data_IF_644584345814
#
_entry.id   IF_644584345814
#
_cell.length_a   1.000
_cell.length_b   1.000
_cell.length_c   1.000
_cell.angle_alpha   90.00
_cell.angle_beta   90.00
_cell.angle_gamma   90.00
#
_symmetry.space_group_name_H-M   'P 1'
#
loop_
_entity.id
_entity.type
_entity.pdbx_description
1 polymer ?
#
# COMPACT_ATOMS: atom_id res chain seq x y z
N UNK A 1 55.66 17.34 -45.71
CA UNK A 1 54.56 16.60 -46.40
C UNK A 1 53.98 16.39 -44.41
N UNK A 2 52.60 16.93 -43.94
CA UNK A 2 51.33 17.74 -45.12
C UNK A 2 50.94 18.13 -43.68
N UNK A 3 50.91 19.49 -43.21
CA UNK A 3 49.93 20.40 -43.84
C UNK A 3 48.48 20.20 -43.66
N UNK A 4 47.40 19.56 -42.81
CA UNK A 4 46.48 19.58 -42.16
C UNK A 4 45.49 19.78 -41.20
N UNK A 5 46.06 20.87 -40.36
CA UNK A 5 45.14 21.54 -39.27
C UNK A 5 44.90 23.09 -39.01
N UNK A 6 44.51 23.26 -40.54
CA UNK A 6 44.09 24.63 -39.88
C UNK A 6 42.60 25.23 -40.77
N UNK A 7 41.67 24.54 -40.99
CA UNK A 7 40.73 24.85 -41.45
C UNK A 7 39.46 24.06 -40.74
N UNK A 8 39.15 24.51 -39.78
CA UNK A 8 37.62 23.90 -39.25
C UNK A 8 37.71 25.24 -38.35
N UNK A 9 37.65 26.42 -38.44
CA UNK A 9 37.55 27.11 -37.66
C UNK A 9 36.78 28.57 -37.73
N UNK A 10 36.23 28.74 -39.38
CA UNK A 10 35.16 29.74 -39.79
C UNK A 10 33.92 29.58 -40.38
N UNK A 11 33.48 28.12 -40.43
CA UNK A 11 32.51 28.62 -41.22
C UNK A 11 31.04 27.89 -40.05
N UNK A 12 31.48 27.84 -38.53
CA UNK A 12 30.05 28.11 -37.72
C UNK A 12 29.90 29.17 -37.45
N UNK A 13 30.61 30.71 -37.52
CA UNK A 13 30.50 31.68 -37.22
C UNK A 13 29.44 32.51 -38.78
N UNK A 14 29.71 32.23 -39.56
CA UNK A 14 29.09 32.66 -40.45
C UNK A 14 27.57 31.97 -40.70
N UNK A 15 27.33 30.98 -40.21
CA UNK A 15 25.85 30.26 -40.17
C UNK A 15 25.25 30.35 -38.91
N UNK A 16 26.17 31.21 -37.60
CA UNK A 16 25.15 31.62 -36.53
C UNK A 16 25.15 33.41 -36.68
N UNK A 17 25.75 33.67 -37.50
CA UNK A 17 25.35 35.62 -38.09
C UNK A 17 24.02 35.52 -38.83
N UNK A 18 24.15 34.74 -40.33
CA UNK A 18 23.48 34.09 -40.99
C UNK A 18 21.94 33.60 -40.36
N UNK A 19 22.06 32.81 -39.37
CA UNK A 19 20.77 31.75 -38.47
C UNK A 19 20.23 33.71 -37.23
N UNK A 20 21.26 34.09 -36.72
CA UNK A 20 21.09 35.38 -36.24
C UNK A 20 20.34 36.42 -36.75
N UNK A 21 20.80 36.82 -37.70
CA UNK A 21 19.88 37.70 -38.52
C UNK A 21 18.82 37.30 -39.35
N UNK A 22 18.00 36.15 -39.69
CA UNK A 22 16.58 35.59 -40.33
C UNK A 22 16.17 35.18 -38.95
N UNK A 23 16.56 35.31 -37.65
CA UNK A 23 15.60 35.04 -36.00
C UNK A 23 15.27 36.40 -35.88
N UNK A 24 16.53 37.28 -36.13
CA UNK A 24 15.56 39.17 -35.91
C UNK A 24 14.78 39.48 -36.82
N UNK A 25 15.06 39.15 -37.87
CA UNK A 25 14.09 39.47 -39.03
C UNK A 25 12.84 38.67 -38.50
N UNK A 26 12.80 37.34 -38.47
CA UNK A 26 11.34 36.50 -37.89
C UNK A 26 10.47 37.18 -37.20
N UNK A 27 11.54 37.86 -35.86
CA UNK A 27 11.25 38.41 -35.10
C UNK A 27 10.24 39.85 -34.50
N UNK A 28 10.89 40.56 -35.35
CA UNK A 28 10.96 41.90 -36.13
C UNK A 28 8.89 41.55 -36.89
N UNK A 29 9.45 41.06 -37.58
CA UNK A 29 8.18 40.59 -38.57
C UNK A 29 7.03 40.01 -38.02
N UNK A 30 6.82 39.21 -36.85
CA UNK A 30 6.26 38.80 -35.71
C UNK A 30 5.54 39.36 -35.07
N UNK A 31 6.79 40.23 -34.57
CA UNK A 31 6.26 41.65 -33.60
C UNK A 31 5.46 42.80 -34.13
N UNK A 32 5.52 43.25 -35.14
CA UNK A 32 4.65 43.94 -36.58
C UNK A 32 3.93 43.22 -36.60
N UNK A 33 3.42 41.90 -36.76
CA UNK A 33 2.22 41.30 -37.19
C UNK A 33 1.06 41.40 -35.71
N UNK A 34 1.93 40.81 -34.70
CA UNK A 34 0.95 41.39 -33.12
C UNK A 34 0.87 42.03 -32.82
N UNK A 35 1.27 43.37 -33.16
CA UNK A 35 1.16 44.89 -32.77
C UNK A 35 -0.30 45.09 -34.13
N UNK A 36 0.14 44.63 -35.53
CA UNK A 36 -1.00 45.26 -36.82
C UNK A 36 -2.22 44.45 -35.97
N UNK A 37 -2.27 43.05 -35.51
CA UNK A 37 -3.54 42.09 -35.44
C UNK A 37 -3.98 43.01 -33.55
N UNK A 38 -3.23 43.79 -32.78
CA UNK A 38 -3.77 44.34 -31.89
C UNK A 38 -4.53 45.48 -31.88
N UNK A 39 -3.76 46.59 -32.89
CA UNK A 39 -4.17 47.42 -32.92
C UNK A 39 -6.13 47.64 -34.23
N UNK A 40 -5.67 46.51 -34.57
CA UNK A 40 -6.85 46.20 -35.78
C UNK A 40 -8.02 45.60 -34.93
N UNK A 41 -7.35 44.62 -33.84
CA UNK A 41 -8.81 44.36 -32.70
C UNK A 41 -9.14 45.41 -31.94
N UNK A 42 -8.12 46.45 -31.04
CA UNK A 42 -9.14 47.52 -30.86
C UNK A 42 -9.81 48.63 -31.71
N UNK A 43 -9.19 48.91 -32.84
CA UNK A 43 -10.22 49.33 -33.66
C UNK A 43 -11.24 48.79 -34.19
N UNK A 44 -11.05 47.61 -34.15
CA UNK A 44 -12.81 46.51 -34.44
C UNK A 44 -13.67 47.12 -33.25
N UNK A 45 -12.90 46.69 -31.94
CA UNK A 45 -14.04 46.98 -30.78
C UNK A 45 -14.34 48.13 -30.57
N UNK A 46 -13.49 49.21 -30.86
CA UNK A 46 -14.02 50.60 -30.52
C UNK A 46 -15.37 51.11 -31.75
N UNK A 47 -15.48 50.42 -32.93
CA UNK A 47 -16.11 50.51 -33.98
C UNK A 47 -17.44 49.39 -33.11
N UNK A 48 -17.47 48.30 -33.15
CA UNK A 48 -18.26 47.43 -32.35
C UNK A 48 -18.90 48.01 -31.09
N UNK A 49 -18.66 48.54 -30.46
CA UNK A 49 -19.12 49.61 -28.77
C UNK A 49 -19.96 50.46 -29.22
N UNK A 50 -19.38 51.02 -30.57
CA UNK A 50 -20.25 52.55 -31.46
C UNK A 50 -21.48 52.27 -31.81
N UNK A 51 -21.82 50.71 -32.08
CA UNK A 51 -23.10 50.45 -32.97
C UNK A 51 -24.09 50.86 -32.27
N UNK A 52 -24.32 51.28 -31.08
CA UNK A 52 -25.40 51.22 -30.15
C UNK A 52 -26.23 52.22 -31.09
N UNK A 53 -25.78 53.41 -31.97
CA UNK A 53 -26.69 54.47 -32.24
C UNK A 53 -26.18 54.91 -33.94
N UNK A 54 -25.26 54.23 -34.28
CA UNK A 54 -24.35 54.82 -35.73
C UNK A 54 -25.17 54.45 -37.37
N UNK A 55 -26.04 55.19 -37.94
CA UNK A 55 -26.37 55.34 -39.26
C UNK A 55 -25.26 54.74 -40.42
N UNK A 56 -26.36 54.18 -40.83
CA UNK A 56 -25.43 53.22 -42.10
C UNK A 56 -24.76 54.00 -43.20
N UNK A 57 -24.57 55.11 -43.23
CA UNK A 57 -24.14 56.73 -44.47
C UNK A 57 -22.69 57.01 -43.42
N UNK A 58 -21.93 56.23 -42.51
CA UNK A 58 -20.68 57.16 -41.94
C UNK A 58 -19.59 56.47 -42.93
N UNK A 59 -19.30 57.41 -43.97
CA UNK A 59 -18.27 56.93 -45.06
C UNK A 59 -17.02 56.23 -43.78
N UNK A 60 -16.73 57.19 -42.67
CA UNK A 60 -15.42 56.72 -42.19
C UNK A 60 -15.75 55.19 -41.56
N UNK A 61 -17.09 54.74 -41.51
CA UNK A 61 -17.52 53.75 -40.89
C UNK A 61 -16.65 52.31 -41.84
N UNK A 62 -17.33 52.96 -43.29
CA UNK A 62 -17.56 52.08 -44.44
C UNK A 62 -15.80 51.87 -44.52
N UNK A 63 -15.09 53.25 -44.84
CA UNK A 63 -13.61 53.05 -45.15
C UNK A 63 -12.79 52.14 -44.05
N UNK A 64 -13.02 52.05 -42.72
CA UNK A 64 -12.69 51.40 -41.40
C UNK A 64 -13.11 50.05 -42.22
N UNK A 65 -14.17 49.83 -42.20
CA UNK A 65 -14.21 48.27 -42.80
C UNK A 65 -13.44 47.72 -43.52
N UNK A 66 -13.33 48.27 -44.69
CA UNK A 66 -12.62 48.22 -46.10
C UNK A 66 -11.45 47.71 -45.65
N UNK A 67 -10.72 48.57 -44.74
CA UNK A 67 -9.03 48.55 -44.32
C UNK A 67 -9.06 47.16 -43.38
N UNK A 68 -9.98 46.78 -42.72
CA UNK A 68 -9.94 45.69 -41.81
C UNK A 68 -10.01 44.37 -42.80
N UNK A 69 -10.73 44.58 -43.59
CA UNK A 69 -11.15 43.07 -44.50
C UNK A 69 -9.55 42.99 -45.13
N UNK A 70 -9.08 44.32 -46.26
CA UNK A 70 -8.08 44.25 -46.75
C UNK A 70 -6.72 43.65 -45.84
N UNK A 71 -6.87 44.52 -44.50
CA UNK A 71 -5.64 44.19 -43.63
C UNK A 71 -6.09 42.50 -43.18
N UNK A 72 -6.81 42.31 -42.88
CA UNK A 72 -7.36 40.65 -42.13
C UNK A 72 -6.71 39.33 -43.34
N UNK A 73 -7.37 39.98 -44.52
CA UNK A 73 -6.97 38.84 -45.95
C UNK A 73 -5.92 38.72 -46.21
N UNK A 74 -4.97 40.10 -46.12
CA UNK A 74 -3.31 40.24 -46.50
C UNK A 74 -2.82 39.44 -45.24
N UNK A 75 -2.95 39.33 -44.16
CA UNK A 75 -2.61 39.17 -42.90
C UNK A 75 -2.44 37.34 -43.03
N UNK A 76 -4.04 36.95 -43.19
CA UNK A 76 -3.61 35.38 -43.74
C UNK A 76 -3.05 34.66 -44.42
N UNK A 77 -3.05 35.91 -45.89
CA UNK A 77 -1.84 35.26 -47.19
C UNK A 77 -0.38 35.36 -46.67
N UNK A 78 0.15 36.02 -45.76
CA UNK A 78 0.97 36.47 -44.88
C UNK A 78 1.29 35.00 -44.31
N UNK A 79 0.44 34.58 -43.19
CA UNK A 79 0.67 32.89 -42.62
C UNK A 79 0.74 32.00 -43.45
N UNK A 80 0.08 31.55 -44.68
CA UNK A 80 0.02 31.08 -44.97
C UNK A 80 1.20 30.79 -45.73
N UNK A 81 1.70 32.11 -46.38
CA UNK A 81 3.37 32.27 -46.88
C UNK A 81 4.06 31.55 -45.75
N UNK A 82 4.45 31.82 -44.26
CA UNK A 82 5.23 31.46 -43.47
C UNK A 82 4.76 29.50 -42.96
N UNK A 83 3.95 29.35 -43.37
CA UNK A 83 3.06 28.13 -43.09
C UNK A 83 3.80 27.17 -44.54
N UNK A 84 3.95 27.89 -45.67
CA UNK A 84 4.54 27.24 -46.66
C UNK A 84 6.00 27.32 -46.49
N UNK A 85 6.33 27.92 -45.84
CA UNK A 85 8.11 27.57 -45.74
C UNK A 85 8.42 26.49 -45.16
N UNK A 86 7.32 25.94 -43.97
CA UNK A 86 7.86 24.98 -43.03
C UNK A 86 6.33 24.12 -43.27
N UNK A 87 7.03 23.25 -44.03
CA UNK A 87 5.65 21.85 -44.62
C UNK A 87 5.75 20.77 -43.37
N UNK A 88 4.95 20.71 -42.48
CA UNK A 88 4.56 20.15 -41.71
C UNK A 88 4.69 18.32 -41.78
N UNK A 89 4.50 18.06 -43.19
CA UNK A 89 4.46 16.41 -44.28
C UNK A 89 5.60 16.53 -45.16
N UNK A 90 6.54 17.20 -45.11
CA UNK A 90 7.77 16.64 -46.37
C UNK A 90 7.33 16.62 -47.46
N UNK A 91 6.22 16.87 -47.92
CA UNK A 91 6.14 17.18 -49.20
C UNK A 91 6.34 18.51 -49.92
N UNK A 92 7.64 18.37 -50.60
CA UNK A 92 7.72 19.69 -50.97
C UNK A 92 6.93 20.56 -51.87
N UNK A 93 6.75 21.59 -51.65
CA UNK A 93 6.33 22.55 -52.79
C UNK A 93 4.65 22.84 -52.56
N UNK A 94 3.81 22.34 -52.02
CA UNK A 94 2.36 22.81 -51.24
C UNK A 94 2.43 22.92 -49.89
N UNK A 95 1.50 23.78 -49.55
CA UNK A 95 0.86 24.36 -48.48
C UNK A 95 0.25 23.31 -47.79
N UNK A 96 0.18 23.19 -46.25
CA UNK A 96 -1.03 22.71 -45.52
C UNK A 96 -2.32 22.93 -45.55
N UNK A 97 -2.52 23.91 -46.83
CA UNK A 97 -4.07 24.34 -47.12
C UNK A 97 -3.72 24.21 -48.42
N UNK A 98 -2.94 23.40 -49.47
CA UNK A 98 -3.24 23.21 -50.96
C UNK A 98 -2.76 24.49 -51.80
N UNK A 99 -2.71 25.47 -51.41
CA UNK A 99 -1.65 26.64 -52.08
C UNK A 99 -0.92 26.51 -52.55
N UNK A 100 -0.21 26.35 -53.91
CA UNK A 100 0.72 26.53 -54.76
C UNK A 100 1.19 28.16 -54.25
N UNK A 101 3.03 27.83 -54.50
CA UNK A 101 3.75 29.14 -54.53
C UNK A 101 2.94 30.13 -54.97
N UNK A 102 3.36 29.92 -56.24
CA UNK A 102 2.86 30.72 -57.22
C UNK A 102 1.59 31.78 -56.66
N UNK A 103 0.48 31.04 -56.53
CA UNK A 103 -0.82 31.67 -56.17
C UNK A 103 -0.53 32.15 -54.77
N UNK A 104 0.17 32.16 -54.07
CA UNK A 104 0.37 32.80 -52.63
C UNK A 104 1.92 34.24 -53.11
N UNK A 105 1.87 33.81 -54.56
CA UNK A 105 3.08 35.21 -54.77
C UNK A 105 2.41 36.12 -55.65
N UNK A 106 1.40 35.68 -56.02
CA UNK A 106 0.25 36.82 -57.00
C UNK A 106 -0.24 37.45 -56.33
N UNK A 107 -0.85 36.71 -54.83
CA UNK A 107 -1.61 37.41 -53.75
C UNK A 107 -0.75 38.62 -53.22
N UNK A 108 0.44 38.24 -53.00
CA UNK A 108 1.38 39.20 -52.24
C UNK A 108 1.80 40.61 -53.25
N UNK A 109 2.12 40.43 -54.77
CA UNK A 109 2.24 40.85 -55.61
C UNK A 109 1.48 41.85 -55.31
N UNK A 110 -0.22 42.06 -55.09
CA UNK A 110 -0.79 42.90 -54.63
C UNK A 110 -0.42 44.13 -53.14
N UNK A 111 0.05 42.95 -52.46
CA UNK A 111 0.06 43.73 -51.37
C UNK A 111 1.27 44.55 -51.21
N UNK A 112 2.25 44.06 -51.56
CA UNK A 112 3.79 45.39 -51.82
C UNK A 112 3.18 46.66 -52.54
N UNK A 113 2.60 46.36 -53.44
CA UNK A 113 1.61 47.88 -53.84
C UNK A 113 0.83 48.45 -52.84
N UNK A 114 -0.21 47.67 -52.35
CA UNK A 114 -1.09 48.43 -51.00
C UNK A 114 -0.11 48.83 -49.82
N UNK A 115 0.82 48.20 -49.49
CA UNK A 115 1.82 49.04 -48.54
C UNK A 115 2.25 50.10 -49.02
N UNK A 116 2.60 50.60 -50.07
CA UNK A 116 3.48 51.42 -50.15
C UNK A 116 1.90 52.79 -50.17
N UNK A 117 1.14 52.37 -49.97
CA UNK A 117 -0.33 52.97 -49.95
C UNK A 117 -0.85 53.05 -48.88
N UNK A 118 -0.50 52.31 -47.30
CA UNK A 118 -0.94 52.06 -46.13
C UNK A 118 -1.04 53.60 -45.98
N UNK A 119 -2.60 53.62 -45.22
CA UNK A 119 -2.35 54.99 -44.71
C UNK A 119 -1.62 55.60 -43.68
N UNK A 120 -0.82 56.49 -43.15
CA UNK A 120 0.33 56.80 -42.51
C UNK A 120 -0.76 56.87 -41.29
N UNK A 121 -2.15 57.18 -40.85
CA UNK A 121 -2.84 56.85 -39.69
C UNK A 121 -2.74 55.11 -39.15
N UNK A 122 -2.61 53.95 -40.00
CA UNK A 122 -2.09 52.84 -39.48
C UNK A 122 -0.83 52.68 -38.95
N UNK A 123 -0.03 53.14 -39.57
CA UNK A 123 1.64 53.36 -39.18
C UNK A 123 2.12 54.25 -37.61
N UNK A 124 1.31 55.32 -37.70
CA UNK A 124 1.19 55.98 -36.62
C UNK A 124 0.55 55.14 -35.16
N UNK A 125 -0.90 54.77 -35.50
CA UNK A 125 -1.30 53.66 -34.52
C UNK A 125 -0.28 52.58 -34.36
N UNK A 126 0.00 51.69 -34.56
CA UNK A 126 1.16 50.13 -34.85
C UNK A 126 2.32 51.17 -34.10
N UNK A 127 3.32 52.30 -34.33
CA UNK A 127 3.92 52.73 -33.70
C UNK A 127 3.52 53.45 -32.46
N UNK A 128 2.39 53.98 -32.25
CA UNK A 128 1.60 54.47 -30.81
C UNK A 128 1.37 53.05 -29.92
N UNK A 129 1.52 51.83 -30.51
CA UNK A 129 0.85 50.80 -29.60
C UNK A 129 2.49 50.28 -29.21
N UNK A 130 2.95 49.92 -30.28
CA UNK A 130 4.62 49.26 -29.98
C UNK A 130 5.60 50.36 -28.71
N UNK A 131 5.09 51.63 -28.94
CA UNK A 131 6.11 52.68 -28.06
C UNK A 131 5.15 52.55 -26.58
N UNK A 132 3.17 52.16 -26.44
CA UNK A 132 2.97 51.91 -25.10
C UNK A 132 3.45 50.73 -24.98
N UNK A 133 3.42 49.73 -25.70
CA UNK A 133 4.02 48.67 -25.02
C UNK A 133 5.26 48.50 -24.21
N UNK A 134 6.63 49.21 -25.18
CA UNK A 134 7.87 49.03 -24.85
C UNK A 134 7.48 50.22 -23.35
N UNK A 135 6.90 51.18 -23.12
CA UNK A 135 6.10 52.07 -22.13
C UNK A 135 6.11 51.16 -21.06
N UNK A 136 5.34 50.07 -20.80
CA UNK A 136 4.82 49.04 -20.52
C UNK A 136 5.64 48.70 -19.55
N UNK A 137 6.39 47.93 -20.94
CA UNK A 137 7.87 46.77 -20.21
C UNK A 137 8.81 47.68 -19.55
N UNK A 138 9.17 48.68 -19.73
CA UNK A 138 9.98 49.82 -19.17
C UNK A 138 9.70 50.12 -17.42
N UNK A 139 7.87 50.52 -17.69
CA UNK A 139 7.80 50.76 -16.59
C UNK A 139 7.63 49.58 -15.41
N UNK A 140 7.30 48.13 -15.74
CA UNK A 140 7.58 47.12 -14.87
C UNK A 140 9.10 46.75 -14.77
N UNK A 141 10.27 46.71 -15.65
CA UNK A 141 11.25 46.29 -15.04
C UNK A 141 11.75 47.34 -14.51
N UNK A 142 11.81 48.46 -14.57
CA UNK A 142 12.25 49.70 -14.02
C UNK A 142 11.33 50.92 -12.94
N UNK A 143 10.59 50.32 -12.07
CA UNK A 143 9.57 50.95 -11.44
C UNK A 143 10.04 52.08 -11.35
N UNK A 144 9.39 53.16 -11.05
CA UNK A 144 9.59 54.42 -10.60
C UNK A 144 10.01 54.45 -9.03
N UNK A 145 11.45 54.64 -8.27
CA UNK A 145 11.48 54.98 -7.41
C UNK A 145 10.55 55.67 -6.89
N UNK A 146 9.89 55.64 -5.35
CA UNK A 146 8.61 56.20 -5.22
C UNK A 146 8.81 57.98 -4.81
N UNK A 147 9.81 58.57 -5.25
CA UNK A 147 10.18 59.71 -5.25
C UNK A 147 10.86 60.57 -6.89
N UNK A 148 11.11 59.76 -7.80
CA UNK A 148 11.32 60.41 -8.88
C UNK A 148 10.07 60.66 -9.91
N UNK A 149 10.10 62.08 -10.73
CA UNK A 149 9.12 62.35 -11.51
C UNK A 149 9.24 61.36 -12.74
N UNK A 150 8.02 60.97 -13.31
CA UNK A 150 7.78 59.81 -14.38
C UNK A 150 8.62 60.26 -15.73
N UNK A 151 9.23 59.08 -15.94
CA UNK A 151 10.53 59.98 -17.31
C UNK A 151 9.47 59.68 -18.56
N UNK A 152 9.47 61.45 -18.34
CA UNK A 152 8.14 62.09 -19.86
C UNK A 152 9.22 62.37 -21.36
N UNK A 153 10.82 61.70 -20.94
CA UNK A 153 11.27 61.87 -22.55
C UNK A 153 11.47 60.93 -23.04
N UNK A 154 11.20 60.55 -24.08
CA UNK A 154 10.88 59.48 -25.24
C UNK A 154 12.22 58.92 -25.51
N UNK A 155 13.66 60.06 -25.02
CA UNK A 155 14.82 59.29 -25.52
C UNK A 155 15.19 58.25 -24.17
N UNK A 156 14.81 58.61 -22.77
CA UNK A 156 15.00 57.95 -22.27
C UNK A 156 14.46 56.47 -21.54
N UNK A 157 13.18 56.48 -22.41
CA UNK A 157 12.45 55.20 -22.53
C UNK A 157 12.99 54.43 -23.52
N UNK A 158 13.97 54.88 -24.73
CA UNK A 158 14.29 53.96 -25.61
C UNK A 158 15.81 53.64 -25.19
N UNK A 159 16.30 54.21 -24.37
CA UNK A 159 17.35 53.93 -23.63
C UNK A 159 17.06 52.89 -22.55
N UNK A 160 16.20 52.84 -21.51
CA UNK A 160 15.80 51.80 -20.96
C UNK A 160 15.31 50.64 -22.02
N UNK A 161 14.85 50.63 -22.49
CA UNK A 161 14.31 49.88 -23.47
C UNK A 161 15.70 49.04 -23.85
N UNK A 162 16.86 49.22 -24.40
CA UNK A 162 17.83 48.76 -25.25
C UNK A 162 18.34 48.07 -23.70
N UNK A 163 18.71 48.97 -22.58
CA UNK A 163 19.01 48.09 -21.20
C UNK A 163 18.44 46.88 -20.68
N UNK A 164 16.86 46.76 -21.41
CA UNK A 164 15.64 45.75 -21.08
C UNK A 164 16.21 44.08 -21.05
N UNK A 165 17.13 43.76 -22.66
CA UNK A 165 17.40 43.02 -22.97
C UNK A 165 18.60 42.25 -21.75
N UNK A 166 19.48 43.30 -21.58
CA UNK A 166 20.72 42.77 -20.66
C UNK A 166 19.71 42.59 -19.39
N UNK A 167 19.17 43.24 -18.76
CA UNK A 167 18.75 42.62 -17.10
C UNK A 167 17.83 41.45 -17.63
N UNK A 168 16.80 41.42 -18.32
CA UNK A 168 16.18 40.06 -18.95
C UNK A 168 17.20 38.78 -19.00
N UNK A 169 17.97 38.84 -19.69
CA UNK A 169 19.40 37.78 -19.66
C UNK A 169 19.55 37.78 -18.44
N UNK A 170 20.20 38.75 -17.43
CA UNK A 170 20.57 38.61 -16.44
C UNK A 170 19.88 37.73 -15.27
N UNK A 171 18.44 38.04 -15.05
CA UNK A 171 17.27 37.60 -14.58
C UNK A 171 17.15 36.20 -15.04
N UNK A 172 17.41 36.09 -16.10
CA UNK A 172 17.33 34.60 -16.77
C UNK A 172 17.98 33.86 -15.89
N UNK A 173 19.53 34.43 -15.62
CA UNK A 173 20.65 33.29 -15.61
C UNK A 173 20.70 33.13 -13.94
N UNK A 174 20.07 34.29 -13.28
CA UNK A 174 19.99 34.18 -11.93
C UNK A 174 18.87 32.91 -11.43
N UNK A 175 17.82 32.73 -12.38
CA UNK A 175 16.40 32.15 -12.22
C UNK A 175 17.02 30.79 -12.64
N UNK A 176 17.79 30.30 -13.40
CA UNK A 176 18.36 29.02 -13.98
C UNK A 176 19.52 28.72 -12.77
N UNK A 177 19.99 29.34 -12.07
CA UNK A 177 20.73 28.90 -10.78
C UNK A 177 20.06 28.91 -9.76
N UNK A 178 18.85 29.35 -9.67
CA UNK A 178 18.23 29.01 -8.46
C UNK A 178 17.45 28.00 -8.59
N UNK A 179 17.17 27.61 -9.87
CA UNK A 179 16.47 26.12 -10.44
C UNK A 179 17.34 24.98 -9.74
N UNK A 180 18.42 25.54 -10.31
CA UNK A 180 19.54 24.50 -10.19
C UNK A 180 19.81 24.06 -8.47
N UNK A 181 19.72 25.28 -7.80
CA UNK A 181 20.36 25.48 -6.41
C UNK A 181 18.93 24.33 -5.90
N UNK A 182 17.52 24.45 -6.12
CA UNK A 182 16.46 24.00 -5.93
C UNK A 182 16.55 22.39 -6.25
N UNK A 183 17.01 22.14 -7.62
CA UNK A 183 17.11 20.67 -7.80
C UNK A 183 18.12 19.87 -6.72
N UNK A 184 19.27 20.93 -6.78
CA UNK A 184 20.66 20.09 -5.83
C UNK A 184 19.63 19.44 -4.72
N UNK A 185 19.09 20.65 -3.64
CA UNK A 185 18.34 20.72 -2.74
C UNK A 185 17.29 19.74 -2.30
N UNK A 186 16.79 19.47 -3.38
CA UNK A 186 15.84 18.08 -3.93
C UNK A 186 16.43 16.96 -4.02
N UNK A 187 17.58 16.94 -4.51
CA UNK A 187 18.36 15.83 -4.33
C UNK A 187 18.94 15.03 -3.19
N UNK A 188 19.03 16.22 -2.45
CA UNK A 188 20.15 16.06 -1.25
C UNK A 188 18.77 15.52 -0.05
N UNK A 189 17.45 16.23 -0.60
CA UNK A 189 16.42 15.41 0.53
C UNK A 189 16.57 14.47 0.39
N UNK A 190 16.14 13.46 -1.11
CA UNK A 190 15.88 12.17 -1.64
C UNK A 190 17.12 11.36 -1.20
N UNK A 191 18.01 11.53 -1.10
CA UNK A 191 19.13 11.20 -0.71
C UNK A 191 19.29 10.84 1.01
N UNK A 192 19.20 11.93 1.82
CA UNK A 192 18.36 11.89 3.36
C UNK A 192 17.39 10.95 3.28
N UNK A 193 16.17 11.33 2.71
CA UNK A 193 14.88 10.21 3.03
C UNK A 193 15.49 8.69 2.42
N UNK A 194 16.15 8.32 2.11
CA UNK A 194 16.25 7.10 1.25
C UNK A 194 17.19 6.08 2.48
N UNK A 195 18.33 7.28 3.31
CA UNK A 195 18.98 6.80 4.37
C UNK A 195 18.66 6.32 5.39
N UNK A 196 17.59 7.71 5.35
CA UNK A 196 16.98 7.47 6.70
C UNK A 196 15.82 6.10 6.91
N UNK A 197 15.43 5.69 5.92
CA UNK A 197 14.65 4.40 5.32
C UNK A 197 15.12 3.21 5.60
N UNK A 198 16.49 3.56 5.01
CA UNK A 198 17.57 2.07 5.36
C UNK A 198 18.24 2.30 6.87
N UNK A 199 18.10 2.81 7.46
CA UNK A 199 18.44 2.89 8.97
C UNK A 199 17.32 2.59 9.44
N UNK A 200 15.50 2.60 9.73
CA UNK A 200 14.60 2.22 9.86
C UNK A 200 14.67 0.83 9.92
N UNK A 201 14.94 0.36 8.26
CA UNK A 201 14.69 -0.76 8.16
C UNK A 201 15.87 -1.82 9.09
N UNK A 202 17.29 -1.06 8.83
CA UNK A 202 18.51 -2.23 9.86
C UNK A 202 17.62 -2.08 11.14
N UNK A 203 16.83 -1.32 11.62
CA UNK A 203 16.18 -1.20 13.27
C UNK A 203 15.52 -2.39 13.28
N UNK A 204 14.23 -2.28 12.53
CA UNK A 204 13.32 -3.04 12.19
C UNK A 204 14.22 -4.89 12.23
N UNK A 205 15.04 -4.82 11.07
CA UNK A 205 15.96 -6.03 11.30
C UNK A 205 16.25 -6.50 12.34
N UNK A 206 17.30 -5.90 13.35
CA UNK A 206 17.57 -6.13 14.49
C UNK A 206 17.05 -6.20 15.05
N UNK A 207 15.64 -5.34 15.70
CA UNK A 207 14.65 -5.84 16.59
C UNK A 207 14.14 -7.14 16.29
N UNK A 208 13.85 -7.40 14.99
CA UNK A 208 13.00 -8.71 14.79
C UNK A 208 14.22 -10.21 14.94
N UNK A 209 16.18 -9.88 14.88
CA UNK A 209 16.20 -11.04 15.13
C UNK A 209 16.92 -10.89 16.93
N UNK A 210 16.35 -9.74 17.54
CA UNK A 210 16.70 -9.97 19.27
C UNK A 210 15.66 -10.58 19.34
N UNK A 211 14.44 -10.36 18.53
CA UNK A 211 13.07 -11.00 18.97
C UNK A 211 12.92 -12.58 19.07
N UNK A 212 13.36 -12.76 17.86
CA UNK A 212 13.53 -14.63 17.12
C UNK A 212 14.27 -14.98 18.46
N UNK A 213 15.64 -14.05 19.06
CA UNK A 213 16.66 -15.02 19.42
C UNK A 213 16.20 -15.35 21.00
N UNK A 214 15.12 -14.27 21.78
CA UNK A 214 14.31 -14.35 22.63
C UNK A 214 13.68 -15.25 22.64
N UNK A 215 12.35 -15.28 21.84
CA UNK A 215 11.80 -16.01 21.84
C UNK A 215 11.71 -17.92 21.43
N UNK A 216 12.75 -17.95 20.69
CA UNK A 216 12.80 -19.46 20.16
C UNK A 216 14.27 -19.89 21.51
N UNK A 217 15.43 -19.06 21.42
CA UNK A 217 16.66 -19.68 22.38
C UNK A 217 15.96 -19.09 23.75
N UNK A 218 15.82 -18.18 24.24
CA UNK A 218 15.72 -17.96 25.79
C UNK A 218 14.49 -18.68 26.27
N UNK A 219 13.28 -18.60 25.67
CA UNK A 219 12.16 -19.55 26.28
C UNK A 219 12.19 -20.70 25.95
N UNK A 220 12.91 -21.34 25.13
CA UNK A 220 12.57 -22.92 24.93
C UNK A 220 13.98 -23.34 26.27
N UNK A 221 14.59 -22.49 26.13
CA UNK A 221 15.92 -23.17 26.94
C UNK A 221 15.39 -22.86 28.44
N UNK A 222 14.49 -21.67 28.64
CA UNK A 222 13.63 -21.48 30.24
C UNK A 222 12.79 -22.76 30.48
N UNK A 223 11.78 -23.11 29.14
CA UNK A 223 10.64 -24.49 29.38
C UNK A 223 11.62 -26.18 29.72
N UNK A 224 12.63 -25.81 28.80
CA UNK A 224 13.27 -26.76 29.33
C UNK A 224 14.27 -26.48 30.50
N UNK A 225 14.60 -25.98 31.47
CA UNK A 225 14.81 -25.90 32.82
C UNK A 225 13.80 -26.44 33.72
N UNK A 226 12.40 -25.47 33.46
CA UNK A 226 11.73 -26.02 33.81
C UNK A 226 11.20 -27.58 33.86
N UNK A 227 11.10 -28.32 32.47
CA UNK A 227 10.65 -29.49 32.92
C UNK A 227 11.92 -30.41 33.26
N UNK A 228 13.25 -30.34 33.37
CA UNK A 228 14.04 -30.87 33.87
C UNK A 228 13.82 -30.37 35.80
N UNK A 229 13.49 -29.50 36.16
CA UNK A 229 13.32 -29.02 37.47
C UNK A 229 11.99 -29.96 38.27
N UNK A 230 11.03 -29.60 37.12
CA UNK A 230 9.61 -30.75 37.54
C UNK A 230 9.75 -32.28 37.25
N UNK A 231 10.34 -32.72 36.50
CA UNK A 231 11.30 -34.28 36.44
C UNK A 231 11.97 -34.29 37.88
N UNK A 232 13.27 -33.79 38.37
CA UNK A 232 13.68 -33.66 39.29
C UNK A 232 12.60 -33.91 40.45
N UNK A 233 11.72 -33.03 40.57
CA UNK A 233 10.48 -32.88 41.58
C UNK A 233 9.50 -34.21 41.82
N UNK A 234 9.33 -34.83 40.52
CA UNK A 234 8.01 -35.81 40.47
C UNK A 234 9.11 -36.84 40.81
N UNK A 235 10.86 -37.12 40.58
CA UNK A 235 11.69 -38.11 41.18
C UNK A 235 11.70 -38.74 42.83
N UNK A 236 11.91 -37.08 43.03
CA UNK A 236 11.87 -36.88 44.61
C UNK A 236 10.78 -37.49 45.08
N UNK A 237 9.35 -36.88 44.66
CA UNK A 237 7.77 -37.46 45.34
C UNK A 237 8.22 -38.75 44.72
N UNK A 238 7.98 -39.51 43.86
CA UNK A 238 8.69 -40.96 43.58
C UNK A 238 9.03 -41.81 44.96
N UNK A 239 10.34 -41.53 45.42
CA UNK A 239 11.26 -41.87 46.37
C UNK A 239 10.66 -41.52 47.58
N UNK A 240 9.78 -40.70 47.87
CA UNK A 240 8.98 -39.98 49.26
C UNK A 240 8.06 -41.16 49.64
N UNK A 241 7.17 -41.42 48.35
CA UNK A 241 6.38 -42.34 48.51
C UNK A 241 6.61 -43.70 48.39
N UNK A 242 7.86 -44.23 48.15
CA UNK A 242 8.66 -45.49 47.94
C UNK A 242 9.00 -45.64 49.64
N UNK A 243 9.68 -44.71 50.26
CA UNK A 243 9.97 -44.69 51.25
C UNK A 243 8.45 -45.01 52.45
N UNK A 244 7.84 -44.08 51.81
CA UNK A 244 6.48 -44.04 52.95
C UNK A 244 6.11 -45.43 52.84
N UNK A 245 5.79 -46.15 51.47
CA UNK A 245 5.36 -47.71 51.52
C UNK A 245 6.14 -48.72 52.14
N UNK A 246 7.57 -48.55 51.98
CA UNK A 246 8.48 -49.37 53.10
C UNK A 246 8.28 -48.81 54.51
N UNK A 247 8.06 -47.93 55.02
CA UNK A 247 7.71 -47.50 56.60
C UNK A 247 6.54 -48.08 57.15
N UNK A 248 5.25 -47.78 56.01
CA UNK A 248 4.15 -48.65 56.12
C UNK A 248 3.87 -50.13 56.28
N UNK A 249 4.65 -50.96 55.67
CA UNK A 249 5.08 -52.00 55.44
C UNK A 249 5.47 -52.75 56.55
N UNK A 250 6.71 -52.13 57.06
CA UNK A 250 7.16 -52.12 58.52
C UNK A 250 6.90 -52.35 59.59
N UNK A 251 5.68 -51.07 59.59
CA UNK A 251 4.98 -50.92 60.84
C UNK A 251 4.07 -51.89 60.61
N UNK A 252 3.29 -52.38 59.89
CA UNK A 252 2.54 -53.09 59.55
C UNK A 252 2.37 -54.83 59.67
N UNK A 253 3.98 -54.97 59.40
CA UNK A 253 4.36 -56.67 59.67
C UNK A 253 5.69 -56.78 60.29
N UNK A 254 5.33 -56.36 61.78
CA UNK A 254 6.47 -56.59 63.03
C UNK A 254 6.19 -58.44 62.87
N UNK A 255 7.37 -58.88 63.36
CA UNK A 255 7.81 -60.26 63.47
C UNK A 255 6.75 -60.63 64.64
N UNK A 256 6.05 -59.78 65.58
CA UNK A 256 5.33 -60.42 66.16
C UNK A 256 3.66 -60.82 65.35
N UNK A 257 3.29 -59.59 64.72
CA UNK A 257 2.02 -59.82 63.90
C UNK A 257 2.01 -60.78 62.84
N UNK A 258 3.16 -61.10 62.41
CA UNK A 258 3.32 -62.17 61.56
C UNK A 258 3.64 -63.38 62.16
N UNK A 259 3.96 -63.67 63.14
CA UNK A 259 3.99 -64.80 64.14
C UNK A 259 2.55 -65.09 64.35
N UNK A 260 1.62 -63.78 65.14
CA UNK A 260 0.16 -64.03 65.28
C UNK A 260 -0.18 -64.67 64.08
N UNK A 261 -0.24 -64.25 62.91
CA UNK A 261 -0.92 -64.25 61.74
C UNK A 261 -0.46 -65.73 60.99
N UNK A 262 0.68 -66.13 61.62
CA UNK A 262 1.17 -67.88 61.20
C UNK A 262 0.63 -68.58 61.66
N UNK A 263 0.35 -67.84 63.20
CA UNK A 263 -0.75 -68.90 64.23
C UNK A 263 -1.72 -69.08 64.08
N UNK A 264 -2.99 -68.25 63.36
CA UNK A 264 -3.96 -68.15 63.11
C UNK A 264 -4.21 -68.82 61.61
N UNK A 265 -3.47 -68.96 61.13
CA UNK A 265 -3.03 -69.65 59.66
C UNK A 265 -2.98 -71.12 59.77
N UNK A 266 -2.09 -71.43 60.82
CA UNK A 266 -1.79 -72.97 61.17
C UNK A 266 -3.16 -73.34 62.06
N UNK A 267 -4.17 -72.57 63.03
CA UNK A 267 -5.24 -72.79 63.43
C UNK A 267 -6.59 -73.08 62.43
N UNK A 268 -6.43 -72.03 61.45
CA UNK A 268 -7.36 -72.49 60.41
C UNK A 268 -6.95 -73.67 59.54
N UNK A 269 -5.88 -73.65 59.02
CA UNK A 269 -6.06 -75.10 58.37
C UNK A 269 -6.16 -76.47 59.15
N UNK A 270 -5.54 -76.39 60.73
CA UNK A 270 -6.21 -77.66 61.48
C UNK A 270 -7.97 -77.74 61.80
N UNK A 271 -7.83 -76.51 61.50
CA UNK A 271 -9.62 -76.45 61.85
C UNK A 271 -10.02 -77.07 60.67
N UNK A 272 -9.94 -77.12 59.25
CA UNK A 272 -10.30 -76.99 57.91
C UNK A 272 -9.86 -78.64 57.92
N UNK A 273 -8.98 -79.10 58.36
CA UNK A 273 -8.62 -80.81 58.53
C UNK A 273 -9.28 -81.81 59.10
N UNK A 274 -9.59 -80.70 60.44
CA UNK A 274 -10.58 -81.47 61.09
C UNK A 274 -12.37 -81.32 60.79
N UNK A 275 -12.61 -80.41 60.06
CA UNK A 275 -13.70 -80.36 59.20
C UNK A 275 -13.77 -81.47 58.32
N UNK A 276 -12.76 -81.66 57.57
CA UNK A 276 -12.96 -82.16 56.21
C UNK A 276 -13.14 -83.57 56.91
N UNK A 277 -12.35 -83.94 58.32
CA UNK A 277 -11.94 -85.84 58.45
C UNK A 277 -13.85 -86.35 58.95
N UNK A 278 -14.50 -85.02 59.76
CA UNK A 278 -15.49 -85.04 60.26
C UNK A 278 -16.81 -85.21 59.14
N UNK A 279 -16.33 -84.30 57.74
CA UNK A 279 -17.49 -84.67 56.75
C UNK A 279 -17.44 -86.12 56.35
N UNK A 280 -15.67 -86.56 56.38
CA UNK A 280 -15.81 -87.82 55.55
C UNK A 280 -16.31 -89.08 56.84
N UNK A 281 -16.27 -88.76 58.03
CA UNK A 281 -16.66 -89.69 59.03
C UNK A 281 -18.13 -89.74 58.90
N UNK A 282 -19.13 -88.56 59.07
CA UNK A 282 -20.65 -88.41 58.92
C UNK A 282 -20.93 -89.11 57.37
N UNK A 283 -20.30 -89.06 56.47
CA UNK A 283 -20.55 -89.17 55.22
C UNK A 283 -20.64 -90.94 55.33
N UNK A 284 -19.79 -91.34 55.83
CA UNK A 284 -19.26 -93.04 56.07
C UNK A 284 -20.18 -93.67 56.94
N UNK A 285 -20.85 -92.63 58.20
CA UNK A 285 -21.50 -92.97 58.71
C UNK A 285 -23.36 -93.29 58.01
N UNK A 286 -23.55 -92.09 56.89
CA UNK A 286 -24.48 -92.09 56.47
C UNK A 286 -24.63 -92.91 55.07
N UNK A 287 -23.87 -93.22 54.95
CA UNK A 287 -23.94 -94.46 53.19
C UNK A 287 -23.67 -96.30 54.56
N UNK A 288 -23.36 -95.73 55.43
CA UNK A 288 -23.78 -97.16 56.40
C UNK A 288 -25.22 -96.94 56.55
N UNK A 289 -25.88 -96.02 56.82
CA UNK A 289 -27.17 -96.31 57.34
C UNK A 289 -27.84 -96.38 55.77
N UNK A 290 -27.53 -96.02 54.46
CA UNK A 290 -28.13 -95.89 53.47
C UNK A 290 -28.03 -97.48 52.82
N UNK A 291 -26.79 -98.45 53.29
CA UNK A 291 -26.61 -99.87 52.92
C UNK A 291 -27.57 -100.33 53.89
N UNK A 292 -27.65 -100.13 55.58
CA UNK A 292 -28.92 -100.77 56.18
C UNK A 292 -30.10 -100.27 56.30
N UNK A 293 -30.42 -99.74 54.99
CA UNK A 293 -31.48 -99.18 54.74
C UNK A 293 -32.91 -100.15 54.58
N UNK A 294 -32.74 -101.56 54.24
CA UNK A 294 -33.63 -102.69 54.26
C UNK A 294 -33.60 -103.29 55.80
N UNK A 295 -32.95 -103.26 56.10
CA UNK A 295 -32.89 -103.71 57.71
C UNK A 295 -33.89 -102.23 58.56
N UNK A 296 -33.45 -101.28 58.49
CA UNK A 296 -34.36 -100.22 59.10
C UNK A 296 -34.99 -100.09 58.39
N UNK A 297 -35.39 -100.39 57.08
CA UNK A 297 -36.96 -100.23 56.93
C UNK A 297 -38.48 -101.00 57.56
N UNK A 298 -37.44 -102.57 57.49
CA UNK A 298 -38.31 -103.33 58.79
C UNK A 298 -38.51 -102.98 60.07
N UNK A 299 -37.37 -102.35 60.11
CA UNK A 299 -37.15 -101.62 61.61
C UNK A 299 -38.60 -100.58 61.91
N UNK A 300 -38.92 -99.86 61.09
CA UNK A 300 -39.34 -98.77 61.13
C UNK A 300 -40.72 -99.10 60.75
N UNK A 301 -40.90 -100.21 59.90
CA UNK A 301 -42.47 -100.68 59.57
C UNK A 301 -43.02 -101.51 61.15
N UNK A 302 -41.81 -102.26 61.66
CA UNK A 302 -42.56 -102.87 62.72
C UNK A 302 -42.57 -101.74 64.26
N UNK A 303 -41.84 -101.21 64.09
CA UNK A 303 -42.47 -99.34 64.99
C UNK A 303 -43.74 -98.81 64.50
N UNK A 304 -43.68 -98.86 63.03
CA UNK A 304 -45.28 -98.29 63.00
C UNK A 304 -46.48 -99.37 63.18
N UNK A 305 -45.86 -100.25 63.17
CA UNK A 305 -47.04 -101.51 63.49
C UNK A 305 -47.28 -101.76 64.78
N UNK A 306 -46.55 -101.22 65.93
CA UNK A 306 -46.27 -101.05 67.38
C UNK A 306 -47.14 -100.08 67.60
N UNK A 307 -47.06 -99.12 67.01
CA UNK A 307 -47.40 -97.51 67.02
C UNK A 307 -48.72 -97.44 67.04
N UNK A 308 -49.25 -98.43 65.62
CA UNK A 308 -50.70 -98.75 65.33
C UNK A 308 -51.12 -99.60 66.26
N UNK A 309 -50.65 -100.58 67.17
CA UNK A 309 -51.06 -101.27 68.15
C UNK A 309 -51.60 -100.73 69.49
N UNK A 310 -50.42 -99.69 69.49
CA UNK A 310 -50.52 -98.63 71.47
C UNK A 310 -51.89 -97.67 70.82
N UNK A 311 -52.19 -97.00 69.61
CA UNK A 311 -53.21 -96.51 69.34
C UNK A 311 -54.50 -97.42 69.35
N UNK A 312 -54.25 -98.40 69.31
CA UNK A 312 -55.84 -99.02 69.10
C UNK A 312 -56.05 -99.52 70.57
N UNK A 313 -55.05 -99.95 70.91
CA UNK A 313 -55.25 -100.29 72.77
C UNK A 313 -55.05 -98.72 73.46
N UNK A 314 -55.20 -97.93 73.29
CA UNK A 314 -55.39 -96.14 73.49
C UNK A 314 -57.09 -96.22 73.33
N UNK A 315 -57.23 -96.56 72.17
CA UNK A 315 -58.78 -96.33 71.53
C UNK A 315 -59.79 -97.37 72.41
N UNK A 316 -59.29 -98.77 72.30
CA UNK A 316 -59.75 -99.74 73.13
C UNK A 316 -60.12 -99.07 74.68
N UNK A 317 -58.74 -98.54 75.30
CA UNK A 317 -58.79 -98.44 76.89
C UNK A 317 -60.07 -96.70 76.98
N UNK A 318 -60.25 -96.49 75.68
CA UNK A 318 -60.90 -94.96 75.74
C UNK A 318 -62.35 -95.45 75.27
N UNK A 319 -62.75 -95.96 74.95
CA UNK A 319 -63.99 -96.77 74.45
C UNK A 319 -64.21 -97.71 75.66
N UNK A 320 -63.30 -98.52 76.41
CA UNK A 320 -63.92 -99.29 77.82
C UNK A 320 -64.39 -97.64 78.94
N UNK A 321 -63.25 -96.83 78.80
CA UNK A 321 -63.42 -96.09 80.14
C UNK A 321 -64.90 -94.92 79.33
N UNK A 322 -65.06 -94.31 78.51
CA UNK A 322 -66.39 -93.50 77.99
C UNK A 322 -67.75 -94.32 77.19
N UNK A 323 -68.15 -95.36 78.06
CA UNK A 323 -69.51 -95.95 78.03
C UNK A 323 -69.58 -96.79 79.29
N UNK A 324 -70.12 -95.44 79.79
CA UNK A 324 -71.12 -95.10 80.80
C UNK A 324 -71.60 -93.40 81.14
#
# INVERSE_FOLDING_TARGET
MDSSAAQRGTTGDSSDAELTVAKTAYLEARTLYDALYHVTLHQLADVVSQDGEASSDDQEFQAGKELWESVSKRVAISEAKQVHRHPLNGVPGKSPFGLDEKSIDDANAGFLVWMKELPPALISAVESHLQSTCEHLVAFAFPPKKDAPAPTSSAVISAKALELGALVRSRREKLAKEEERVWEAKRAYVDLRVRHAEHLSRILDLSGEILLQYKLGHLAARDAAYVEYYLAVLDGMRLKLRIMKLDTLRSVFTPERVAELSQSRAALLTSASRMDAHLRRVRAELARYESAGEEFAEMVATWEKLDEMVEAVKEDIERLQGGT
#
